data_IF_808588981170
#
_entry.id   IF_808588981170
#
_cell.length_a   1.000
_cell.length_b   1.000
_cell.length_c   1.000
_cell.angle_alpha   90.00
_cell.angle_beta   90.00
_cell.angle_gamma   90.00
#
_symmetry.space_group_name_H-M   'P 1'
#
loop_
_entity.id
_entity.type
_entity.pdbx_description
1 polymer ?
#
# COMPACT_ATOMS: atom_id res chain seq x y z
N UNK A 1 4.29 3.08 -5.30
CA UNK A 1 3.04 2.25 -5.29
C UNK A 1 2.01 2.55 -5.90
N UNK A 2 0.96 2.18 -6.88
CA UNK A 2 0.07 2.23 -7.69
C UNK A 2 -1.03 2.01 -6.74
N UNK A 3 -1.93 2.91 -6.84
CA UNK A 3 -3.63 2.44 -6.14
C UNK A 3 -4.61 2.99 -6.99
N UNK A 4 -5.71 1.82 -6.47
CA UNK A 4 -7.08 1.73 -7.31
C UNK A 4 -6.55 1.30 -8.46
N UNK A 5 -6.11 0.03 -7.95
CA UNK A 5 -5.63 -1.26 -9.93
C UNK A 5 -6.90 -1.97 -9.56
N UNK A 6 -7.80 -2.67 -10.70
CA UNK A 6 -8.62 -3.32 -10.53
C UNK A 6 -7.71 -4.37 -11.55
N UNK A 7 -8.72 -5.59 -11.22
CA UNK A 7 -8.10 -6.89 -11.49
C UNK A 7 -9.73 -7.96 -11.82
N UNK A 8 -9.52 -8.63 -12.62
CA UNK A 8 -10.55 -9.65 -13.21
C UNK A 8 -10.61 -10.66 -11.79
N UNK A 9 -9.28 -11.62 -11.46
CA UNK A 9 -9.47 -11.99 -10.19
C UNK A 9 -9.10 -11.17 -8.66
N UNK A 10 -9.33 -11.88 -7.84
CA UNK A 10 -8.73 -11.49 -6.92
C UNK A 10 -7.22 -11.21 -6.82
N UNK A 11 -6.30 -10.02 -6.49
CA UNK A 11 -4.84 -10.14 -6.68
C UNK A 11 -4.20 -11.18 -5.40
N UNK A 12 -3.13 -11.43 -5.66
CA UNK A 12 -2.43 -12.08 -4.66
C UNK A 12 -1.06 -11.70 -4.50
N UNK A 13 -0.46 -11.58 -3.42
CA UNK A 13 0.87 -11.56 -3.71
C UNK A 13 1.55 -12.16 -4.31
N UNK A 14 2.38 -11.66 -5.25
CA UNK A 14 3.20 -11.99 -6.63
C UNK A 14 4.49 -12.12 -6.50
N UNK A 15 5.87 -12.60 -7.24
CA UNK A 15 7.14 -12.47 -7.28
C UNK A 15 7.08 -11.00 -8.00
N UNK A 16 8.13 -10.22 -7.41
CA UNK A 16 8.58 -9.20 -8.05
C UNK A 16 10.26 -9.50 -7.96
N UNK A 17 11.05 -9.97 -8.91
CA UNK A 17 12.67 -9.99 -8.65
C UNK A 17 12.83 -11.63 -8.07
N UNK A 18 14.13 -11.30 -7.40
CA UNK A 18 14.36 -12.19 -6.62
C UNK A 18 14.37 -12.01 -5.34
N UNK A 19 14.59 -10.55 -4.33
CA UNK A 19 14.05 -10.30 -3.61
C UNK A 19 12.91 -9.67 -3.21
N UNK A 20 12.19 -8.93 -3.67
CA UNK A 20 10.83 -8.53 -4.05
C UNK A 20 9.16 -8.67 -3.96
N UNK A 21 8.50 -8.54 -3.62
CA UNK A 21 7.00 -8.86 -3.96
C UNK A 21 5.84 -7.84 -4.37
N UNK A 22 5.03 -7.91 -5.26
CA UNK A 22 3.81 -6.88 -5.25
C UNK A 22 3.01 -7.53 -4.23
N UNK A 23 2.54 -6.75 -3.31
CA UNK A 23 1.63 -6.80 -2.51
C UNK A 23 0.14 -5.82 -2.41
N UNK A 24 -0.38 -6.71 -2.34
CA UNK A 24 -2.50 -5.76 -2.69
C UNK A 24 -2.59 -5.41 -1.55
N UNK A 25 -3.36 -4.04 -1.19
CA UNK A 25 -3.66 -3.58 0.08
C UNK A 25 -4.55 -3.66 -0.15
N UNK A 26 -5.93 -3.71 0.96
CA UNK A 26 -7.26 -2.96 0.71
C UNK A 26 -8.02 -3.58 0.09
N UNK A 27 -8.05 -4.81 -0.60
CA UNK A 27 -8.47 -5.74 -1.66
C UNK A 27 -9.96 -5.40 -1.38
N UNK A 28 -10.77 -5.03 -2.74
CA UNK A 28 -12.43 -4.91 -2.42
C UNK A 28 -12.92 -5.57 -3.68
N UNK A 29 -14.01 -5.85 -3.62
CA UNK A 29 -15.16 -6.85 -4.17
C UNK A 29 -15.70 -5.81 -5.35
N UNK A 30 -16.11 -5.75 -6.35
CA UNK A 30 -16.64 -4.74 -7.19
C UNK A 30 -17.57 -5.37 -8.22
N UNK A 31 -19.14 -5.60 -7.74
CA UNK A 31 -19.97 -5.70 -9.24
C UNK A 31 -19.71 -5.33 -10.09
N UNK A 32 -19.80 -6.17 -11.31
CA UNK A 32 -19.91 -5.54 -12.79
C UNK A 32 -20.38 -6.43 -13.72
N UNK A 33 -20.96 -6.08 -14.59
CA UNK A 33 -21.33 -6.57 -16.25
C UNK A 33 -20.31 -7.20 -17.30
N UNK A 34 -19.97 -8.38 -17.99
CA UNK A 34 -19.16 -8.66 -18.53
C UNK A 34 -20.18 -8.05 -20.20
N UNK A 35 -18.88 -8.20 -21.04
CA UNK A 35 -19.62 -7.90 -22.36
C UNK A 35 -20.70 -8.59 -22.75
N UNK A 36 -21.62 -9.61 -22.14
CA UNK A 36 -22.60 -10.70 -22.48
C UNK A 36 -23.84 -10.47 -21.61
N UNK A 37 -23.35 -9.08 -20.95
CA UNK A 37 -24.58 -9.10 -19.77
C UNK A 37 -24.71 -10.12 -18.36
N UNK A 38 -23.55 -10.92 -18.31
CA UNK A 38 -23.36 -11.70 -17.55
C UNK A 38 -23.12 -10.49 -16.33
N UNK A 39 -23.26 -11.33 -15.01
CA UNK A 39 -22.70 -10.77 -13.50
C UNK A 39 -21.72 -11.28 -13.47
N UNK A 40 -20.78 -10.45 -13.40
CA UNK A 40 -19.60 -10.71 -12.60
C UNK A 40 -18.93 -9.85 -11.63
N UNK A 41 -17.39 -10.31 -10.57
CA UNK A 41 -17.08 -9.77 -9.75
C UNK A 41 -15.32 -9.49 -9.97
N UNK A 42 -15.44 -8.19 -10.37
CA UNK A 42 -14.12 -7.42 -10.29
C UNK A 42 -13.34 -7.31 -8.91
N UNK A 43 -12.24 -7.01 -8.40
CA UNK A 43 -11.69 -7.14 -7.58
C UNK A 43 -10.55 -5.46 -7.56
N UNK A 44 -10.52 -5.05 -6.25
CA UNK A 44 -10.15 -3.86 -6.48
C UNK A 44 -9.33 -3.24 -5.02
N UNK A 45 -7.71 -3.26 -5.56
CA UNK A 45 -6.69 -2.57 -4.66
C UNK A 45 -6.44 -1.74 -4.45
N UNK A 46 -6.96 -1.26 -3.39
CA UNK A 46 -6.39 0.60 -3.20
C UNK A 46 -4.90 0.83 -3.35
N UNK A 47 -4.06 -0.15 -2.59
CA UNK A 47 -2.67 0.48 -2.62
C UNK A 47 -2.29 -0.62 -3.06
N UNK A 48 -0.86 -0.95 -4.05
CA UNK A 48 0.25 -1.70 -4.71
C UNK A 48 1.25 -1.92 -4.54
N UNK A 49 2.02 -2.10 -3.36
CA UNK A 49 3.34 -1.92 -3.44
C UNK A 49 4.52 -3.00 -3.84
N UNK A 50 5.40 -2.46 -4.07
CA UNK A 50 6.88 -3.43 -4.09
C UNK A 50 7.39 -3.45 -3.04
N UNK A 51 7.32 -4.75 -2.27
CA UNK A 51 7.80 -4.85 -0.69
C UNK A 51 8.84 -6.01 -1.06
N UNK A 52 10.41 -5.38 -0.19
CA UNK A 52 11.42 -6.14 0.12
C UNK A 52 11.54 -7.38 1.10
N UNK A 53 11.59 -8.70 0.49
CA UNK A 53 11.38 -9.92 1.99
C UNK A 53 11.93 -9.75 2.80
N UNK A 54 11.50 -10.18 3.78
CA UNK A 54 10.55 -10.89 4.13
C UNK A 54 9.33 -9.89 4.25
N UNK A 55 8.16 -10.30 3.91
CA UNK A 55 6.80 -9.40 3.64
C UNK A 55 6.62 -9.54 5.17
N UNK A 56 5.97 -8.10 5.93
CA UNK A 56 5.90 -8.13 6.98
C UNK A 56 4.98 -6.37 6.59
N UNK A 57 4.22 -6.44 8.21
CA UNK A 57 3.88 -4.89 8.26
C UNK A 57 4.61 -4.05 7.96
N UNK A 58 6.01 -3.56 8.78
CA UNK A 58 7.16 -3.10 9.01
C UNK A 58 7.56 -2.83 7.34
N UNK A 59 8.00 -4.03 6.72
CA UNK A 59 8.57 -4.26 5.18
C UNK A 59 7.50 -3.12 4.63
N UNK A 60 6.29 -3.21 4.67
CA UNK A 60 4.94 -2.87 3.73
C UNK A 60 5.06 -1.36 3.93
N UNK A 61 5.09 -0.99 4.95
CA UNK A 61 4.88 0.48 5.63
C UNK A 61 6.22 0.82 4.65
N UNK A 62 7.66 0.33 5.32
CA UNK A 62 8.93 1.03 4.56
C UNK A 62 9.41 1.47 3.12
N UNK A 63 8.26 0.14 2.27
CA UNK A 63 8.33 0.41 0.73
C UNK A 63 7.59 1.34 0.57
N UNK A 64 6.19 1.96 1.57
CA UNK A 64 5.30 2.52 0.81
C UNK A 64 6.13 3.81 0.90
N UNK A 65 7.02 4.31 2.30
CA UNK A 65 7.12 5.77 2.42
C UNK A 65 8.18 5.84 1.79
N UNK A 66 8.95 4.87 1.34
CA UNK A 66 10.18 4.85 0.31
C UNK A 66 9.66 5.46 -1.61
N UNK A 67 8.01 4.99 -1.70
CA UNK A 67 7.98 5.13 -3.01
C UNK A 67 7.37 6.72 -2.97
N UNK A 68 6.79 7.11 -1.75
CA UNK A 68 6.11 8.69 -1.64
C UNK A 68 7.11 9.36 -1.00
N UNK A 69 7.81 9.01 -0.18
CA UNK A 69 8.97 10.47 -0.15
C UNK A 69 10.44 9.89 -0.35
N UNK A 70 10.81 11.27 -0.71
CA UNK A 70 12.21 11.20 -1.08
C UNK A 70 13.72 11.07 0.18
N UNK A 71 14.37 10.86 -0.05
CA UNK A 71 15.31 11.10 1.14
C UNK A 71 15.56 11.90 1.92
N UNK A 72 15.99 12.82 1.03
CA UNK A 72 15.79 14.59 1.69
C UNK A 72 14.28 14.81 2.20
N UNK A 73 13.02 13.98 1.62
CA UNK A 73 11.85 14.60 2.96
C UNK A 73 12.04 14.10 3.72
N UNK A 74 12.20 12.81 3.91
CA UNK A 74 11.95 12.03 5.39
C UNK A 74 13.48 12.65 5.75
N UNK A 75 14.32 13.02 6.04
CA UNK A 75 15.68 13.82 6.90
C UNK A 75 14.73 14.92 7.47
N UNK A 76 13.82 15.54 6.62
CA UNK A 76 13.26 16.72 6.86
C UNK A 76 12.06 16.47 7.73
N UNK A 77 11.34 15.56 7.75
CA UNK A 77 10.22 14.86 8.38
C UNK A 77 11.20 14.63 9.99
N UNK A 78 12.15 13.29 9.93
CA UNK A 78 12.32 13.42 10.75
C UNK A 78 13.32 14.67 11.61
N UNK A 79 13.43 15.53 11.09
CA UNK A 79 14.03 16.20 11.85
C UNK A 79 13.11 17.23 12.73
N UNK A 80 12.21 17.36 12.23
CA UNK A 80 11.02 17.96 12.76
C UNK A 80 9.71 17.04 13.33
N UNK A 81 9.79 16.28 13.66
CA UNK A 81 9.34 15.17 13.84
C UNK A 81 8.36 15.26 15.53
N UNK A 82 9.72 16.17 16.56
CA UNK A 82 8.89 16.19 17.84
C UNK A 82 7.84 17.94 17.60
N UNK A 83 8.21 18.68 16.64
CA UNK A 83 7.48 19.92 16.12
C UNK A 83 5.88 19.81 16.37
N UNK A 84 5.64 20.86 17.30
CA UNK A 84 3.95 20.99 17.17
C UNK A 84 3.38 21.30 16.05
N UNK A 85 2.19 20.87 15.38
CA UNK A 85 1.79 21.59 14.65
C UNK A 85 2.20 21.34 13.33
N UNK A 86 3.09 21.04 13.39
CA UNK A 86 3.78 20.39 11.50
C UNK A 86 3.11 19.42 10.66
N UNK A 87 2.40 20.36 9.28
CA UNK A 87 1.37 19.46 8.44
C UNK A 87 2.06 18.18 7.65
N UNK A 88 3.43 18.41 7.56
CA UNK A 88 4.07 17.48 6.68
C UNK A 88 4.45 16.56 7.66
N UNK A 89 4.73 16.48 9.30
CA UNK A 89 5.08 15.48 9.92
C UNK A 89 3.89 14.94 10.34
N UNK A 90 2.42 15.28 10.81
CA UNK A 90 1.32 15.05 10.94
C UNK A 90 0.27 13.96 9.42
N UNK A 91 1.12 14.03 8.11
CA UNK A 91 0.29 14.06 7.45
C UNK A 91 1.98 12.16 6.77
N UNK A 92 2.86 12.66 7.31
CA UNK A 92 3.69 11.57 7.50
C UNK A 92 3.20 10.32 8.31
N UNK A 93 2.25 10.81 9.35
CA UNK A 93 2.40 9.63 10.36
C UNK A 93 1.28 8.89 10.08
N UNK A 94 0.29 9.89 9.73
CA UNK A 94 -1.52 9.79 8.95
C UNK A 94 -1.08 8.51 7.57
N UNK A 95 -0.33 8.49 7.10
CA UNK A 95 0.14 7.90 5.81
C UNK A 95 0.71 6.30 6.67
N UNK A 96 1.80 6.36 7.46
CA UNK A 96 2.00 5.10 7.42
C UNK A 96 1.11 4.45 8.14
N UNK A 97 0.56 4.91 9.39
CA UNK A 97 -0.62 4.81 10.35
C UNK A 97 -1.82 4.05 9.26
N UNK A 98 -2.11 4.63 8.38
CA UNK A 98 -3.16 4.22 7.17
C UNK A 98 -2.47 2.66 6.35
N UNK A 99 -1.42 2.97 5.84
CA UNK A 99 -0.75 1.89 5.47
C UNK A 99 -0.27 0.24 5.97
N UNK A 100 0.05 1.05 7.49
CA UNK A 100 0.01 -0.37 8.62
C UNK A 100 -0.92 -0.87 8.88
N UNK A 101 -2.65 0.00 9.24
CA UNK A 101 -3.59 -0.74 8.78
C UNK A 101 -3.96 -1.64 8.19
N UNK A 102 -3.64 -1.47 7.04
CA UNK A 102 -3.92 -2.16 5.23
C UNK A 102 -3.25 -2.92 5.47
N UNK A 103 -2.05 -3.02 5.66
CA UNK A 103 -1.12 -4.46 5.87
C UNK A 103 -1.48 -5.40 7.27
N UNK A 104 -1.72 -5.08 7.98
CA UNK A 104 -2.48 -5.54 9.34
C UNK A 104 -3.89 -6.71 8.96
N UNK A 105 -4.33 -5.66 8.37
CA UNK A 105 -6.25 -6.26 7.82
C UNK A 105 -5.87 -7.42 6.49
N UNK A 106 -4.91 -7.46 5.92
CA UNK A 106 -4.61 -8.39 5.19
C UNK A 106 -3.67 -9.53 6.01
N UNK A 107 -3.45 -9.49 6.92
CA UNK A 107 -3.23 -10.89 7.83
C UNK A 107 -1.41 -10.40 8.16
N UNK A 108 -0.87 -9.25 7.69
CA UNK A 108 0.72 -9.08 7.79
C UNK A 108 0.76 -9.00 9.14
N UNK A 109 2.21 -9.23 9.70
CA UNK A 109 2.30 -8.82 11.23
C UNK A 109 3.64 -7.99 11.06
#
# INVERSE_FOLDING_TARGET
MEKNMQFETRPEVSPWGNDKANVPLNVKEIPATDAEGNAVTHYQADILCKVKKPVTADSIVEAAVAEKYTDADRLRIMGNFTKENDAEVEAFKAFTAEVRAAAKAEGYE
#
